data_IF_620276328796
#
_entry.id   IF_620276328796
#
_cell.length_a   1.000
_cell.length_b   1.000
_cell.length_c   1.000
_cell.angle_alpha   90.00
_cell.angle_beta   90.00
_cell.angle_gamma   90.00
#
_symmetry.space_group_name_H-M   'P 1'
#
loop_
_entity.id
_entity.type
_entity.pdbx_description
1 polymer ?
#
# COMPACT_ATOMS: atom_id res chain seq x y z
N UNK A 1 -1.17 -16.21 -0.08
CA UNK A 1 -0.12 -15.54 -1.22
C UNK A 1 0.23 -14.02 -1.55
N UNK A 2 1.65 -13.10 -1.10
CA UNK A 2 1.52 -12.30 -2.77
C UNK A 2 2.09 -12.31 -3.82
N UNK A 3 1.23 -11.75 -4.96
CA UNK A 3 1.62 -11.96 -6.07
C UNK A 3 2.36 -10.39 -6.56
N UNK A 4 3.97 -10.93 -7.44
CA UNK A 4 4.15 -9.35 -7.53
C UNK A 4 4.54 -9.12 -8.91
N UNK A 5 3.72 -8.78 -9.66
CA UNK A 5 3.58 -8.29 -11.32
C UNK A 5 4.61 -7.35 -11.99
N UNK A 6 5.19 -7.40 -13.11
CA UNK A 6 5.85 -6.05 -13.45
C UNK A 6 5.27 -6.06 -15.12
N UNK A 7 5.18 -4.47 -15.31
CA UNK A 7 4.40 -3.94 -16.07
C UNK A 7 5.41 -2.41 -16.79
N UNK A 8 4.67 -1.78 -17.83
CA UNK A 8 5.42 -0.90 -18.43
C UNK A 8 5.21 0.46 -17.39
N UNK A 9 5.72 1.33 -17.22
CA UNK A 9 5.58 2.76 -16.54
C UNK A 9 4.75 3.66 -17.43
N UNK A 10 3.22 4.43 -17.30
CA UNK A 10 2.64 5.17 -18.33
C UNK A 10 3.45 5.97 -17.96
N UNK A 11 4.37 6.56 -18.79
CA UNK A 11 4.61 8.07 -19.46
C UNK A 11 3.92 8.66 -19.93
N UNK A 12 3.50 10.10 -20.06
CA UNK A 12 2.54 10.73 -21.24
C UNK A 12 3.83 10.82 -22.09
N UNK A 13 3.28 10.16 -23.71
CA UNK A 13 3.88 11.00 -24.75
C UNK A 13 4.30 9.45 -25.99
N UNK A 14 3.86 9.32 -26.94
CA UNK A 14 3.66 8.67 -27.98
C UNK A 14 4.59 8.89 -28.91
N UNK A 15 6.17 8.39 -27.99
CA UNK A 15 7.24 8.61 -29.13
C UNK A 15 7.76 7.14 -28.70
N UNK A 16 8.84 6.34 -29.46
CA UNK A 16 8.90 5.30 -29.13
C UNK A 16 10.47 4.83 -28.63
N UNK A 17 10.26 4.67 -27.70
CA UNK A 17 11.27 4.33 -26.20
C UNK A 17 11.06 2.78 -25.79
N UNK A 18 12.42 2.14 -26.22
CA UNK A 18 12.10 0.68 -24.63
C UNK A 18 11.28 0.88 -23.85
N UNK A 19 10.32 0.47 -23.90
CA UNK A 19 9.65 0.55 -22.71
C UNK A 19 10.39 -0.37 -21.69
N UNK A 20 11.42 -0.28 -20.90
CA UNK A 20 11.42 -1.05 -19.49
C UNK A 20 10.35 -1.04 -18.31
N UNK A 21 9.92 -2.39 -18.11
CA UNK A 21 8.81 -3.35 -17.38
C UNK A 21 9.57 -2.48 -15.74
N UNK A 22 9.36 -1.45 -15.44
CA UNK A 22 9.56 -0.73 -14.68
C UNK A 22 8.85 -0.78 -13.41
N UNK A 23 7.63 -0.35 -14.07
CA UNK A 23 6.14 -0.25 -13.03
C UNK A 23 6.31 -1.86 -11.99
N UNK A 24 6.33 -1.64 -10.67
CA UNK A 24 6.15 -2.71 -9.56
C UNK A 24 4.74 -2.67 -9.16
N UNK A 25 3.83 -3.58 -9.12
CA UNK A 25 2.44 -3.86 -8.40
C UNK A 25 2.41 -5.54 -7.80
N UNK A 26 2.24 -4.80 -6.47
CA UNK A 26 2.15 -5.93 -5.74
C UNK A 26 0.27 -5.88 -5.12
N UNK A 27 -0.12 -7.13 -5.19
CA UNK A 27 -1.35 -7.65 -5.19
C UNK A 27 -1.96 -8.67 -4.46
N UNK A 28 -2.11 -8.73 -3.32
CA UNK A 28 -2.57 -9.72 -2.57
C UNK A 28 -4.22 -9.66 -2.19
N UNK A 29 -4.88 -11.02 -1.90
CA UNK A 29 -6.15 -11.08 -0.99
C UNK A 29 -6.38 -10.86 0.31
N UNK A 30 -6.75 -10.07 0.65
CA UNK A 30 -7.17 -9.62 2.63
C UNK A 30 -7.26 -10.69 3.30
N UNK A 31 -8.52 -11.30 3.20
CA UNK A 31 -9.30 -11.91 3.72
C UNK A 31 -8.16 -13.22 3.84
N UNK A 32 -7.67 -13.85 2.54
CA UNK A 32 -6.67 -15.39 2.63
C UNK A 32 -5.44 -14.76 3.48
N UNK A 33 -5.42 -13.55 3.46
CA UNK A 33 -3.56 -14.04 3.59
C UNK A 33 -3.07 -14.27 5.37
N UNK A 34 -2.35 -15.19 5.81
CA UNK A 34 -2.46 -16.05 6.51
C UNK A 34 -1.60 -15.10 7.42
N UNK A 35 -0.68 -14.23 7.29
CA UNK A 35 0.03 -13.44 7.38
C UNK A 35 0.18 -12.20 8.36
N UNK A 36 -1.43 -12.08 7.80
CA UNK A 36 -2.26 -10.82 8.53
C UNK A 36 -2.95 -11.19 9.54
N UNK A 37 -2.54 -10.92 11.04
CA UNK A 37 -4.13 -11.36 11.97
C UNK A 37 -5.21 -11.20 11.64
N UNK A 38 -6.60 -11.85 11.82
CA UNK A 38 -7.71 -11.37 11.70
C UNK A 38 -8.54 -10.07 12.32
N UNK A 39 -8.20 -9.67 13.27
CA UNK A 39 -8.13 -8.30 13.73
C UNK A 39 -7.72 -7.33 12.93
N UNK A 40 -6.51 -7.62 12.33
CA UNK A 40 -6.37 -6.61 11.63
C UNK A 40 -6.87 -6.34 9.84
N UNK A 41 -7.52 -7.25 9.58
CA UNK A 41 -8.24 -7.38 8.31
C UNK A 41 -9.82 -6.20 8.00
N UNK A 42 -10.50 -6.84 9.27
CA UNK A 42 -11.19 -5.21 8.86
C UNK A 42 -11.00 -4.05 8.66
N UNK A 43 -9.81 -3.57 9.78
CA UNK A 43 -9.23 -2.53 9.50
C UNK A 43 -8.92 -1.91 7.73
N UNK A 44 -7.33 -3.06 7.51
CA UNK A 44 -7.22 -2.32 5.98
C UNK A 44 -8.51 -2.91 5.25
N UNK A 45 -9.30 -3.32 5.69
CA UNK A 45 -10.67 -3.57 4.17
C UNK A 45 -11.39 -1.81 4.35
N UNK A 46 -11.25 -1.39 5.45
CA UNK A 46 -12.13 -0.09 5.78
C UNK A 46 -10.69 1.39 5.77
N UNK A 47 -9.56 1.42 5.63
CA UNK A 47 -8.63 2.35 5.87
C UNK A 47 -8.70 2.37 3.98
N UNK A 48 -8.08 0.97 3.68
CA UNK A 48 -7.46 0.75 2.19
C UNK A 48 -8.66 0.31 1.11
N UNK A 49 -9.99 0.74 1.25
CA UNK A 49 -11.16 0.60 0.91
C UNK A 49 -10.57 1.27 -0.49
N UNK A 50 -10.54 2.33 -1.28
CA UNK A 50 -10.29 2.64 -2.30
C UNK A 50 -9.05 2.13 -3.27
N UNK A 51 -8.36 0.87 -2.33
CA UNK A 51 -7.27 0.65 -2.88
C UNK A 51 -7.53 -1.40 -3.13
N UNK A 52 -8.71 -1.37 -2.75
CA UNK A 52 -9.15 -2.77 -2.68
C UNK A 52 -9.97 -3.00 -4.02
N UNK A 53 -10.05 -4.07 -4.80
CA UNK A 53 -10.70 -4.71 -5.31
C UNK A 53 -11.72 -5.10 -5.13
N UNK A 54 -12.85 -5.12 -6.22
CA UNK A 54 -14.57 -5.40 -5.36
C UNK A 54 -14.39 -7.37 -5.17
N UNK A 55 -12.96 -7.93 -5.41
CA UNK A 55 -12.90 -8.90 -5.41
C UNK A 55 -12.13 -9.30 -3.93
N UNK A 56 -11.76 -8.10 -3.18
CA UNK A 56 -10.98 -7.92 -1.55
C UNK A 56 -9.42 -8.42 -1.93
N UNK A 57 -9.41 -7.46 -3.01
CA UNK A 57 -7.76 -7.63 -3.39
C UNK A 57 -7.14 -6.37 -2.94
N UNK A 58 -6.18 -6.50 -2.35
CA UNK A 58 -5.41 -4.85 -2.06
C UNK A 58 -4.50 -4.99 -3.00
N UNK A 59 -4.35 -4.01 -4.05
CA UNK A 59 -3.43 -3.77 -4.83
C UNK A 59 -2.46 -1.84 -4.51
N UNK A 60 -1.57 -2.47 -4.37
CA UNK A 60 -0.27 -1.45 -4.43
C UNK A 60 0.84 -1.36 -5.56
N UNK A 61 0.70 -0.18 -6.42
CA UNK A 61 1.92 -0.05 -6.97
C UNK A 61 3.19 1.40 -7.04
N UNK A 62 4.53 0.60 -7.86
CA UNK A 62 5.36 1.64 -7.25
C UNK A 62 5.77 1.78 -8.83
N UNK A 63 6.29 2.91 -9.92
CA UNK A 63 7.06 3.57 -11.15
C UNK A 63 8.14 4.55 -10.61
N UNK A 64 8.23 4.66 -9.31
CA UNK A 64 8.98 6.33 -9.14
C UNK A 64 10.59 6.33 -10.00
N UNK A 65 10.96 5.16 -10.01
CA UNK A 65 12.40 4.71 -10.21
C UNK A 65 12.58 4.34 -11.59
N UNK A 66 13.12 4.76 -12.75
CA UNK A 66 13.69 3.23 -13.96
C UNK A 66 14.44 2.49 -13.69
N UNK A 67 14.33 1.57 -11.98
CA UNK A 67 15.20 0.47 -11.58
C UNK A 67 13.77 -0.30 -10.65
N UNK A 68 13.58 -1.89 -11.47
CA UNK A 68 12.67 -2.36 -11.04
C UNK A 68 12.71 -3.40 -9.47
N UNK A 69 14.19 -3.13 -8.82
CA UNK A 69 14.08 -3.97 -8.01
C UNK A 69 13.81 -2.56 -6.92
N UNK A 70 14.00 -1.14 -7.49
CA UNK A 70 13.91 0.24 -6.34
C UNK A 70 12.91 0.24 -5.84
N UNK A 71 11.48 -0.16 -7.43
CA UNK A 71 10.10 0.21 -7.23
C UNK A 71 9.39 -1.08 -6.23
N UNK A 72 10.16 -2.69 -6.57
CA UNK A 72 9.82 -3.25 -5.54
C UNK A 72 10.00 -3.65 -4.19
N UNK A 73 11.26 -2.38 -3.87
CA UNK A 73 11.67 -2.42 -2.41
C UNK A 73 10.73 -1.42 -1.87
N UNK A 74 10.33 -0.15 -2.75
CA UNK A 74 9.41 0.47 -2.50
C UNK A 74 8.11 0.16 -1.98
N UNK A 75 7.39 -0.50 -2.43
CA UNK A 75 5.73 -1.35 -2.48
C UNK A 75 6.09 -2.12 -1.05
N UNK A 76 6.99 -3.04 -1.15
CA UNK A 76 7.69 -3.52 -0.22
C UNK A 76 7.39 -2.81 1.29
N UNK A 77 8.22 -2.18 1.58
CA UNK A 77 8.45 -0.99 2.22
C UNK A 77 6.87 -0.10 2.56
N UNK A 78 6.09 0.35 1.88
CA UNK A 78 4.67 0.57 2.23
C UNK A 78 4.28 -0.34 2.74
N UNK A 79 4.13 -1.54 2.24
CA UNK A 79 3.39 -2.38 2.74
C UNK A 79 3.51 -2.87 4.14
N UNK A 80 4.58 -3.02 4.85
CA UNK A 80 5.46 -2.99 5.77
C UNK A 80 4.82 -2.20 6.37
N UNK A 81 5.26 -0.74 6.14
CA UNK A 81 4.67 0.41 6.77
C UNK A 81 3.29 0.02 7.45
N UNK A 82 2.52 0.36 6.29
CA UNK A 82 0.98 0.37 6.28
C UNK A 82 0.75 -1.04 7.84
N UNK A 83 1.14 -2.07 7.04
CA UNK A 83 0.77 -3.20 8.30
C UNK A 83 1.14 -2.54 9.59
N UNK A 84 2.51 -2.16 10.13
CA UNK A 84 2.77 -1.73 11.58
C UNK A 84 2.16 -0.49 11.84
N UNK A 85 1.40 0.22 10.99
CA UNK A 85 0.97 1.74 11.41
C UNK A 85 -0.18 1.08 11.75
N UNK A 86 -0.86 0.04 11.00
CA UNK A 86 -2.46 -0.33 11.37
C UNK A 86 -2.55 -1.99 13.24
N UNK A 87 -1.16 -2.07 12.90
CA UNK A 87 -1.24 -3.04 14.10
C UNK A 87 -0.73 -1.93 15.44
N UNK A 88 -0.32 -1.04 15.31
CA UNK A 88 0.19 -0.04 16.17
C UNK A 88 -1.38 0.70 16.68
N UNK A 89 -2.19 0.53 16.10
CA UNK A 89 -3.46 1.47 16.21
C UNK A 89 -3.92 0.63 16.88
N UNK A 90 -4.28 -1.06 16.47
CA UNK A 90 -4.87 -1.56 16.88
C UNK A 90 -4.34 -2.12 18.50
N UNK A 91 -3.12 -1.84 18.94
CA UNK A 91 -2.93 -2.08 19.89
C UNK A 91 -2.79 -1.18 20.97
N UNK A 92 -2.67 0.16 20.48
CA UNK A 92 -2.65 1.04 21.22
C UNK A 92 -3.93 1.33 22.07
N UNK A 93 -3.46 1.34 23.50
CA UNK A 93 -4.64 1.68 24.72
C UNK A 93 -4.83 3.21 23.76
N UNK A 94 -6.65 3.35 23.91
CA UNK A 94 -7.01 4.68 23.65
C UNK A 94 -5.96 5.78 24.04
N UNK A 95 -5.81 6.60 23.72
CA UNK A 95 -5.26 7.89 23.56
C UNK A 95 -6.55 8.58 24.65
N UNK A 96 -6.03 8.83 25.90
CA UNK A 96 -6.87 9.63 26.46
C UNK A 96 -7.26 11.44 25.43
N UNK A 97 -8.33 11.47 25.57
CA UNK A 97 -9.12 12.48 24.13
C UNK A 97 -8.47 13.89 24.81
N UNK A 98 -7.23 14.15 24.72
CA UNK A 98 -6.65 15.73 24.33
C UNK A 98 -5.51 15.74 23.80
N UNK A 99 -5.68 15.42 22.64
CA UNK A 99 -4.23 16.47 21.74
C UNK A 99 -4.62 16.35 20.41
N UNK A 100 -5.95 17.35 20.01
CA UNK A 100 -6.22 17.98 18.60
C UNK A 100 -6.56 19.63 19.25
N UNK A 101 -6.15 20.57 20.42
CA UNK A 101 -6.16 21.84 20.67
C UNK A 101 -4.90 22.64 19.23
N UNK A 102 -4.96 23.41 18.60
CA UNK A 102 -4.30 24.50 17.66
C UNK A 102 -3.05 23.90 16.61
N UNK A 103 -3.93 24.15 15.85
CA UNK A 103 -3.09 24.69 14.62
C UNK A 103 -4.12 25.89 14.15
N UNK A 104 -5.05 26.43 14.64
CA UNK A 104 -6.08 27.86 13.90
C UNK A 104 -5.34 28.84 14.15
N UNK A 105 -4.74 29.84 13.30
CA UNK A 105 -4.40 31.22 13.19
C UNK A 105 -3.41 31.75 13.90
N UNK A 106 -2.79 32.21 13.66
CA UNK A 106 -2.34 33.72 13.44
C UNK A 106 -1.19 34.41 12.66
#
# INVERSE_FOLDING_TARGET
EIEISYSNSSGPGGQHVNKAKTKVEIRFHVASASWIPDLLKPVILEKEANRISKDGFLIMQSDKTRQQLLNQADCLERLRRMVRTYLAQINKPEPPADTVERHQKA
#
